data_IF_311741653243
#
_entry.id   IF_311741653243
#
_cell.length_a   1.000
_cell.length_b   1.000
_cell.length_c   1.000
_cell.angle_alpha   90.00
_cell.angle_beta   90.00
_cell.angle_gamma   90.00
#
_symmetry.space_group_name_H-M   'P 1'
#
loop_
_entity.id
_entity.type
_entity.pdbx_description
1 polymer ?
#
# COMPACT_ATOMS: atom_id res chain seq x y z
N UNK A 1 22.52 0.50 20.01
CA UNK A 1 21.10 0.02 19.84
C UNK A 1 21.13 0.06 18.31
N UNK A 2 20.83 -1.16 17.57
CA UNK A 2 20.51 -0.89 16.09
C UNK A 2 19.32 -0.13 16.34
N UNK A 3 18.69 0.44 15.60
CA UNK A 3 17.49 1.27 15.10
C UNK A 3 17.08 0.42 14.07
N UNK A 4 15.74 -0.47 14.61
CA UNK A 4 15.45 -1.42 12.92
C UNK A 4 14.59 -0.81 12.47
N UNK A 5 15.14 -0.07 11.09
CA UNK A 5 14.50 0.50 9.95
C UNK A 5 13.29 -0.46 9.79
N UNK A 6 12.03 -0.32 10.37
CA UNK A 6 10.55 -0.49 9.60
C UNK A 6 10.21 -0.14 8.40
N UNK A 7 9.95 -1.22 7.55
CA UNK A 7 9.60 -1.37 6.09
C UNK A 7 8.39 -0.65 6.18
N UNK A 8 7.78 -0.04 5.60
CA UNK A 8 6.53 0.69 5.66
C UNK A 8 6.01 0.32 4.36
N UNK A 9 4.83 -1.07 3.80
CA UNK A 9 4.51 -1.46 2.69
C UNK A 9 3.08 -1.52 3.01
N UNK A 10 2.17 -1.24 2.44
CA UNK A 10 0.34 -1.47 2.51
C UNK A 10 0.26 -2.47 1.71
N UNK A 11 -0.66 -2.59 1.39
CA UNK A 11 -1.72 -3.31 0.52
C UNK A 11 -3.62 -2.77 1.19
N UNK A 12 -4.30 -3.30 -0.20
CA UNK A 12 -5.59 -3.13 -0.31
C UNK A 12 -6.50 -3.46 -1.17
N UNK A 13 -7.72 -4.16 -1.23
CA UNK A 13 -8.35 -4.46 -2.15
C UNK A 13 -9.03 -3.39 -2.93
N UNK A 14 -9.07 -3.52 -4.32
CA UNK A 14 -9.58 -2.48 -5.25
C UNK A 14 -11.37 -2.43 -4.54
N UNK A 15 -11.76 -1.26 -5.11
CA UNK A 15 -12.82 -1.10 -4.53
C UNK A 15 -14.27 -1.57 -5.51
N UNK A 16 -13.63 -1.82 -6.96
CA UNK A 16 -14.18 -2.43 -7.76
C UNK A 16 -13.24 -3.58 -8.22
N UNK A 17 -13.11 -4.36 -7.74
CA UNK A 17 -12.81 -5.63 -8.05
C UNK A 17 -11.68 -6.83 -7.07
N UNK A 18 -11.48 -7.93 -7.61
CA UNK A 18 -10.79 -8.90 -6.73
C UNK A 18 -8.93 -8.50 -6.76
N UNK A 19 -9.14 -7.57 -6.76
CA UNK A 19 -7.50 -7.54 -6.67
C UNK A 19 -6.87 -6.81 -5.82
N UNK A 20 -5.70 -7.38 -4.88
CA UNK A 20 -4.88 -6.74 -4.19
C UNK A 20 -3.97 -5.52 -4.82
N UNK A 21 -3.76 -4.76 -4.29
CA UNK A 21 -2.33 -3.45 -4.46
C UNK A 21 -1.57 -3.70 -3.67
N UNK A 22 -0.35 -3.64 -3.48
CA UNK A 22 0.69 -3.20 -2.83
C UNK A 22 1.72 -1.62 -3.37
N UNK A 23 1.79 -1.16 -2.29
CA UNK A 23 2.79 0.15 -2.47
C UNK A 23 2.35 0.55 -1.27
N UNK A 24 2.55 2.58 -1.42
CA UNK A 24 2.45 3.15 -0.41
C UNK A 24 1.17 3.86 0.14
N UNK A 25 0.63 3.88 1.35
CA UNK A 25 -0.83 4.51 1.89
C UNK A 25 -0.58 6.00 1.52
N UNK A 26 -2.13 5.83 0.51
CA UNK A 26 -2.51 7.71 0.44
C UNK A 26 -4.06 7.80 0.93
N UNK A 27 -4.00 8.61 2.09
CA UNK A 27 -5.24 8.21 3.06
C UNK A 27 -6.03 10.03 3.06
N UNK A 28 -7.08 10.25 2.10
CA UNK A 28 -7.59 11.32 1.90
C UNK A 28 -8.83 12.00 2.86
N UNK A 29 -8.78 12.45 3.94
CA UNK A 29 -9.76 12.59 4.72
C UNK A 29 -11.27 13.06 3.85
N UNK A 30 -10.90 14.39 3.63
CA UNK A 30 -12.17 14.69 2.67
C UNK A 30 -12.89 14.15 2.28
N UNK A 31 -12.81 13.02 1.15
CA UNK A 31 -13.51 12.10 0.59
C UNK A 31 -13.51 10.46 1.09
N UNK A 32 -12.54 10.93 2.33
CA UNK A 32 -13.06 9.48 2.94
C UNK A 32 -12.52 8.30 2.09
N UNK A 33 -11.67 8.73 1.24
CA UNK A 33 -11.02 7.41 0.58
C UNK A 33 -9.72 6.89 0.94
N UNK A 34 -9.24 5.96 0.92
CA UNK A 34 -7.82 5.29 0.72
C UNK A 34 -7.43 4.58 -0.81
N UNK A 35 -6.36 4.96 -1.13
CA UNK A 35 -5.92 4.89 -1.96
C UNK A 35 -3.98 3.99 -1.74
N UNK A 36 -3.71 3.13 -2.70
CA UNK A 36 -2.63 2.30 -3.11
C UNK A 36 -1.92 3.39 -4.01
N UNK A 37 -0.69 3.67 -3.61
CA UNK A 37 0.27 4.12 -4.53
C UNK A 37 1.34 3.08 -4.59
N UNK A 38 0.99 2.26 -6.29
CA UNK A 38 2.26 0.92 -6.98
C UNK A 38 3.69 1.77 -6.65
N UNK A 39 4.12 0.60 -6.46
CA UNK A 39 6.00 1.10 -6.19
C UNK A 39 6.17 1.29 -7.95
N UNK A 40 6.85 2.27 -8.72
CA UNK A 40 7.79 2.77 -9.88
C UNK A 40 7.06 3.06 -10.68
N UNK A 41 5.51 3.53 -10.29
CA UNK A 41 4.13 4.41 -11.36
C UNK A 41 4.82 5.75 -10.91
N UNK A 42 4.91 6.31 -10.38
CA UNK A 42 5.69 7.97 -10.10
C UNK A 42 6.86 8.00 -11.15
N UNK A 43 6.54 8.43 -12.22
CA UNK A 43 7.52 8.79 -13.79
C UNK A 43 8.00 10.14 -13.57
N UNK A 44 9.43 11.05 -13.94
CA UNK A 44 9.61 12.19 -14.37
C UNK A 44 9.67 12.82 -13.22
N UNK A 45 10.17 14.25 -13.56
CA UNK A 45 9.79 15.39 -12.63
C UNK A 45 8.40 16.30 -12.34
N UNK A 46 7.60 15.51 -13.03
CA UNK A 46 6.06 15.91 -12.84
C UNK A 46 5.44 14.39 -12.03
N UNK A 47 5.58 14.31 -10.59
CA UNK A 47 4.73 12.82 -10.24
C UNK A 47 3.62 12.54 -10.13
N UNK A 48 3.57 11.99 -11.73
CA UNK A 48 2.14 11.25 -11.69
C UNK A 48 2.10 9.87 -10.96
N UNK A 49 1.82 9.74 -9.60
CA UNK A 49 1.17 8.95 -9.60
C UNK A 49 0.21 8.02 -9.59
N UNK A 50 -0.10 6.77 -9.97
CA UNK A 50 -1.11 5.96 -9.85
C UNK A 50 -1.51 5.85 -8.55
N UNK A 51 -3.01 6.50 -8.38
CA UNK A 51 -3.49 6.15 -7.24
C UNK A 51 -4.61 5.19 -7.96
N UNK A 52 -3.97 4.05 -6.68
CA UNK A 52 -5.28 3.39 -7.25
C UNK A 52 -6.42 3.16 -5.45
N UNK A 53 -7.69 3.71 -6.05
CA UNK A 53 -8.74 3.41 -4.70
C UNK A 53 -8.94 2.24 -4.57
N UNK A 54 -8.93 1.77 -3.09
CA UNK A 54 -9.16 0.51 -2.45
C UNK A 54 -10.28 0.78 -1.04
N UNK A 55 -10.67 -0.26 -0.73
CA UNK A 55 -11.07 -0.61 0.45
C UNK A 55 -10.75 -0.13 1.55
N UNK A 56 -10.84 0.93 2.14
CA UNK A 56 -10.26 1.52 3.33
C UNK A 56 -10.49 0.40 4.34
N UNK A 57 -11.40 -0.58 4.69
CA UNK A 57 -11.08 -1.13 5.69
C UNK A 57 -10.19 -2.74 5.31
N UNK A 58 -9.80 -2.93 4.29
CA UNK A 58 -9.04 -4.22 3.53
C UNK A 58 -7.48 -3.06 3.55
N UNK A 59 -7.07 -2.44 4.11
CA UNK A 59 -5.92 -1.86 4.11
C UNK A 59 -4.95 -2.55 5.61
N UNK A 60 -4.10 -3.31 4.85
CA UNK A 60 -2.92 -4.51 5.85
C UNK A 60 -1.54 -3.29 5.74
N UNK A 61 -0.81 -3.12 6.71
CA UNK A 61 0.23 -2.75 6.94
C UNK A 61 1.27 -4.04 7.10
N UNK A 62 2.60 -4.17 5.96
CA UNK A 62 3.29 -4.97 6.25
C UNK A 62 3.88 -5.26 7.58
N UNK A 63 3.38 -6.54 8.74
CA UNK A 63 4.06 -6.44 10.05
C UNK A 63 5.72 -6.49 10.05
N UNK A 64 6.52 -6.79 8.84
CA UNK A 64 7.58 -7.53 9.05
C UNK A 64 8.17 -8.70 9.44
N UNK A 65 7.06 -9.32 9.35
CA UNK A 65 6.70 -11.10 9.40
C UNK A 65 6.53 -12.09 7.95
N UNK A 66 7.04 -13.12 7.19
CA UNK A 66 6.67 -13.48 6.37
C UNK A 66 6.01 -14.78 6.79
N UNK A 67 4.81 -15.81 6.27
CA UNK A 67 4.56 -16.98 6.45
C UNK A 67 5.77 -18.08 5.79
N UNK A 68 5.21 -19.08 6.28
CA UNK A 68 6.02 -20.05 5.96
C UNK A 68 6.42 -20.75 4.37
N UNK A 69 6.30 -19.69 3.47
CA UNK A 69 6.38 -19.63 1.99
C UNK A 69 7.17 -18.49 1.70
N UNK A 70 7.51 -17.64 2.65
CA UNK A 70 7.87 -16.22 2.30
C UNK A 70 6.88 -15.25 2.14
N UNK A 71 6.09 -15.33 2.05
CA UNK A 71 5.11 -14.55 1.78
C UNK A 71 4.34 -13.26 2.84
N UNK A 72 4.69 -11.91 2.57
CA UNK A 72 4.62 -11.56 3.23
C UNK A 72 3.12 -11.18 4.28
N UNK A 73 3.60 -11.08 5.57
CA UNK A 73 1.99 -10.78 6.05
C UNK A 73 1.85 -9.21 6.48
N UNK A 74 0.30 -9.01 6.21
CA UNK A 74 -0.21 -7.46 6.19
C UNK A 74 -1.39 -7.90 7.12
#
# INVERSE_FOLDING_TARGET
MQMAMRKYKFRGAKVAGDYWWYGSLAYFPDSQTAHIIPCGTCKGDQVICDFVEVDRDTVGLFTGLTDKHGKDIY
#
